data_IF_257255524101
#
_entry.id   IF_257255524101
#
_cell.length_a   1.000
_cell.length_b   1.000
_cell.length_c   1.000
_cell.angle_alpha   90.00
_cell.angle_beta   90.00
_cell.angle_gamma   90.00
#
_symmetry.space_group_name_H-M   'P 1'
#
loop_
_entity.id
_entity.type
_entity.pdbx_description
1 polymer ?
#
# COMPACT_ATOMS: atom_id res chain seq x y z
N UNK A 1 2.77 16.98 14.65
CA UNK A 1 3.75 17.51 13.45
C UNK A 1 3.97 16.59 12.80
N UNK A 2 3.49 17.02 11.86
CA UNK A 2 3.88 16.60 10.32
C UNK A 2 5.52 16.45 9.59
N UNK A 3 5.83 15.12 9.30
CA UNK A 3 7.21 15.19 8.96
C UNK A 3 7.07 14.81 8.03
N UNK A 4 7.89 14.96 6.99
CA UNK A 4 8.27 14.91 5.59
C UNK A 4 9.05 13.61 5.50
N UNK A 5 8.78 12.29 4.57
CA UNK A 5 9.55 10.96 5.36
C UNK A 5 10.34 11.14 3.52
N UNK A 6 11.49 10.20 3.76
CA UNK A 6 12.20 10.19 2.43
C UNK A 6 11.47 9.34 1.66
N UNK A 7 11.62 9.34 0.50
CA UNK A 7 10.64 8.54 -1.15
C UNK A 7 11.89 8.16 -1.98
N UNK A 8 12.49 7.20 -1.93
CA UNK A 8 13.54 7.18 -3.38
C UNK A 8 12.84 7.64 -4.84
N UNK A 9 13.39 7.71 -5.39
CA UNK A 9 13.11 8.34 -6.94
C UNK A 9 12.61 7.09 -7.56
N UNK A 10 11.48 7.13 -8.52
CA UNK A 10 11.31 6.24 -9.52
C UNK A 10 10.95 4.70 -8.45
N UNK A 11 10.46 4.76 -7.01
CA UNK A 11 10.02 3.61 -6.38
C UNK A 11 8.53 3.91 -6.32
N UNK A 12 7.70 3.43 -6.96
CA UNK A 12 6.37 3.59 -6.65
C UNK A 12 5.95 2.22 -5.20
N UNK A 13 6.42 1.44 -5.35
CA UNK A 13 6.53 0.63 -4.07
C UNK A 13 6.88 0.69 -3.10
N UNK A 14 7.48 2.34 -2.82
CA UNK A 14 7.61 2.64 -1.31
C UNK A 14 6.37 3.78 -1.18
N UNK A 15 5.72 4.10 -2.07
CA UNK A 15 4.31 4.46 -1.66
C UNK A 15 3.11 4.36 -1.57
N UNK A 16 2.65 4.46 -0.28
CA UNK A 16 1.23 3.60 0.38
C UNK A 16 -0.26 3.74 -0.35
N UNK A 17 -0.15 5.52 -1.24
CA UNK A 17 -0.83 5.62 -2.18
C UNK A 17 -0.97 4.74 -3.13
N UNK A 18 0.17 4.91 -4.34
CA UNK A 18 0.56 4.28 -5.16
C UNK A 18 0.41 2.45 -5.11
N UNK A 19 0.96 1.70 -4.09
CA UNK A 19 0.91 0.39 -3.56
C UNK A 19 -0.45 0.09 -3.22
N UNK A 20 -1.28 0.48 -3.07
CA UNK A 20 -3.12 -0.17 -2.77
C UNK A 20 -3.54 1.04 -2.60
N UNK A 21 -3.76 2.48 -2.17
CA UNK A 21 -5.34 3.35 -2.23
C UNK A 21 -5.62 3.63 -3.68
N UNK A 22 -4.79 4.22 -4.66
CA UNK A 22 -5.11 4.08 -5.95
C UNK A 22 -5.48 2.90 -6.42
N UNK A 23 -4.93 2.13 -6.75
CA UNK A 23 -5.47 0.90 -7.45
C UNK A 23 -6.91 0.53 -6.59
N UNK A 24 -7.08 0.08 -5.10
CA UNK A 24 -8.25 0.16 -4.66
C UNK A 24 -9.20 1.20 -4.87
N UNK A 25 -9.21 2.50 -4.85
CA UNK A 25 -10.08 3.44 -5.18
C UNK A 25 -10.78 3.12 -6.50
N UNK A 26 -9.58 2.88 -7.45
CA UNK A 26 -10.45 3.37 -9.03
C UNK A 26 -10.97 1.90 -9.32
N UNK A 27 -10.52 0.65 -8.76
CA UNK A 27 -10.91 -0.63 -8.71
C UNK A 27 -12.58 -0.11 -8.15
N UNK A 28 -13.26 0.44 -7.12
CA UNK A 28 -14.65 0.44 -6.66
C UNK A 28 -14.69 1.65 -7.66
N UNK A 29 -14.46 2.41 -8.49
CA UNK A 29 -14.79 3.65 -9.67
C UNK A 29 -15.27 3.13 -10.29
N UNK A 30 -14.57 1.46 -10.72
CA UNK A 30 -15.05 0.82 -11.95
C UNK A 30 -16.74 -0.15 -11.82
N UNK A 31 -16.27 0.01 -10.33
CA UNK A 31 -17.67 -1.06 -10.31
C UNK A 31 -19.26 0.29 -10.37
N UNK A 32 -18.94 1.78 -10.54
CA UNK A 32 -20.04 2.39 -11.09
C UNK A 32 -20.05 2.90 -12.46
N UNK A 33 -21.25 2.25 -13.44
CA UNK A 33 -20.83 2.68 -15.10
C UNK A 33 -21.19 4.37 -15.00
N UNK A 34 -20.50 4.82 -15.38
CA UNK A 34 -20.10 6.35 -15.56
C UNK A 34 -21.25 6.23 -17.57
N UNK A 35 -22.22 6.89 -18.07
CA UNK A 35 -22.64 7.11 -19.26
C UNK A 35 -22.22 7.90 -19.47
N UNK A 36 -21.25 8.86 -19.34
CA UNK A 36 -20.70 9.81 -20.10
C UNK A 36 -19.19 10.13 -19.15
N UNK A 37 -18.52 10.88 -20.47
CA UNK A 37 -17.47 11.09 -19.73
C UNK A 37 -17.54 12.88 -18.98
N UNK A 38 -18.60 12.73 -18.00
CA UNK A 38 -19.07 14.04 -17.69
C UNK A 38 -18.43 13.96 -16.37
N UNK A 39 -17.00 14.98 -16.01
CA UNK A 39 -16.06 15.45 -15.40
C UNK A 39 -16.93 15.21 -14.05
N UNK A 40 -18.10 15.87 -14.11
CA UNK A 40 -18.92 15.48 -12.55
C UNK A 40 -19.21 14.35 -12.24
N UNK A 41 -19.35 13.38 -12.68
CA UNK A 41 -19.99 12.06 -12.57
C UNK A 41 -18.67 11.18 -11.82
N UNK A 42 -17.54 11.83 -12.58
CA UNK A 42 -15.85 11.40 -12.63
C UNK A 42 -15.65 11.27 -10.40
N UNK A 43 -15.87 13.04 -10.93
CA UNK A 43 -15.56 13.25 -9.37
C UNK A 43 -16.05 12.78 -8.46
N UNK A 44 -17.16 12.35 -8.43
CA UNK A 44 -18.46 11.86 -7.76
C UNK A 44 -17.80 10.39 -7.08
N UNK A 45 -17.72 9.42 -8.38
CA UNK A 45 -17.81 8.40 -8.13
C UNK A 45 -16.43 8.27 -7.25
N UNK A 46 -14.98 9.44 -7.63
CA UNK A 46 -13.40 9.24 -6.65
C UNK A 46 -14.11 9.57 -5.35
N UNK A 47 -14.79 10.28 -4.94
CA UNK A 47 -15.42 10.93 -3.66
C UNK A 47 -16.12 9.59 -2.61
N UNK A 48 -17.24 9.29 -4.01
CA UNK A 48 -17.62 8.00 -3.12
C UNK A 48 -16.84 6.67 -3.12
N UNK A 49 -15.84 6.34 -4.06
CA UNK A 49 -14.83 5.34 -3.37
C UNK A 49 -13.91 5.61 -2.21
N UNK A 50 -13.20 7.14 -1.87
CA UNK A 50 -12.72 7.67 -1.03
C UNK A 50 -13.42 7.20 0.28
N UNK A 51 -15.19 7.52 0.49
CA UNK A 51 -15.46 7.51 1.58
C UNK A 51 -15.90 6.24 2.26
N UNK A 52 -16.20 5.32 0.83
CA UNK A 52 -16.42 3.44 0.93
C UNK A 52 -15.50 2.53 1.20
N UNK A 53 -14.39 3.43 1.44
CA UNK A 53 -13.13 2.69 1.25
C UNK A 53 -12.76 2.10 2.41
N UNK A 54 -12.76 1.06 3.19
CA UNK A 54 -12.64 0.17 4.11
C UNK A 54 -11.42 0.59 5.08
N UNK A 55 -11.51 1.29 5.94
CA UNK A 55 -9.91 1.43 6.98
C UNK A 55 -9.31 0.47 7.03
N UNK A 56 -9.59 -0.71 6.96
CA UNK A 56 -9.22 -2.34 7.44
C UNK A 56 -8.08 -2.79 6.29
N UNK A 57 -8.49 -2.00 5.11
CA UNK A 57 -7.62 -1.88 3.70
C UNK A 57 -6.49 -1.25 3.87
N UNK A 58 -6.72 -0.16 4.64
CA UNK A 58 -5.59 0.65 4.67
C UNK A 58 -4.48 -0.09 5.38
N UNK A 59 -4.89 -0.87 6.45
CA UNK A 59 -3.51 -1.23 7.95
C UNK A 59 -3.30 -2.94 7.05
N UNK A 60 -3.68 -3.36 5.98
CA UNK A 60 -3.18 -4.83 5.13
C UNK A 60 -2.38 -4.03 3.76
N UNK A 61 -2.62 -2.70 3.64
CA UNK A 61 -1.57 -1.98 2.94
C UNK A 61 -0.45 -1.34 3.32
N UNK A 62 -0.48 -0.88 4.41
CA UNK A 62 0.54 -0.45 5.45
C UNK A 62 1.68 -1.77 5.62
N UNK A 63 1.24 -2.68 6.08
CA UNK A 63 1.78 -4.10 6.37
C UNK A 63 2.63 -4.61 4.76
N UNK A 64 1.81 -4.17 3.98
CA UNK A 64 2.64 -4.81 2.67
C UNK A 64 3.48 -3.70 2.20
N UNK A 65 3.67 -2.01 2.48
CA UNK A 65 4.62 -1.38 2.13
C UNK A 65 6.09 -1.82 2.95
N UNK A 66 5.48 -2.16 4.23
CA UNK A 66 6.56 -2.35 5.35
C UNK A 66 7.58 -3.58 4.84
N UNK A 67 6.45 -4.91 4.35
CA UNK A 67 7.49 -5.73 3.59
C UNK A 67 8.05 -5.25 2.82
N UNK A 68 7.75 -4.63 1.51
CA UNK A 68 8.18 -4.04 0.18
C UNK A 68 9.48 -3.35 0.74
N UNK A 69 9.64 -2.99 1.55
CA UNK A 69 10.70 -2.08 2.26
C UNK A 69 11.84 -3.17 2.65
N UNK A 70 11.40 -4.15 3.40
CA UNK A 70 12.09 -5.23 3.72
C UNK A 70 12.25 -5.56 3.06
N UNK A 71 12.10 -6.14 1.93
CA UNK A 71 12.39 -7.13 0.74
C UNK A 71 13.22 -6.14 -0.19
N UNK A 72 13.24 -4.90 -0.22
CA UNK A 72 13.91 -3.79 -1.09
C UNK A 72 15.75 -3.91 -0.05
N UNK A 73 15.21 -3.69 1.12
CA UNK A 73 16.80 -4.18 1.91
C UNK A 73 17.08 -5.47 1.50
N UNK A 74 16.45 -6.60 1.17
CA UNK A 74 17.40 -7.67 1.03
C UNK A 74 18.23 -7.59 -0.36
N UNK A 75 17.59 -7.09 -1.18
CA UNK A 75 17.96 -6.81 -2.74
C UNK A 75 18.71 -5.80 -2.79
N UNK A 76 19.41 -4.95 -1.54
CA UNK A 76 20.24 -4.13 -2.04
C UNK A 76 19.40 -2.65 -3.01
N UNK A 77 18.28 -2.31 -2.44
CA UNK A 77 17.49 -1.25 -3.25
C UNK A 77 16.97 -1.71 -4.37
N UNK A 78 17.01 -2.81 -4.89
CA UNK A 78 16.58 -3.54 -6.23
C UNK A 78 15.01 -3.57 -6.30
N UNK A 79 14.66 -3.31 -7.22
CA UNK A 79 12.75 -3.68 -7.38
C UNK A 79 12.62 -5.44 -8.12
N UNK A 80 13.79 -6.39 -8.13
CA UNK A 80 13.11 -7.48 -8.96
C UNK A 80 12.59 -8.83 -7.66
N UNK A 81 12.35 -7.83 -6.25
CA UNK A 81 11.20 -8.48 -5.34
C UNK A 81 10.25 -8.77 -5.95
N UNK A 82 9.19 -10.39 -5.29
CA UNK A 82 7.99 -10.04 -5.39
C UNK A 82 7.10 -9.77 -4.17
N UNK A 83 6.25 -8.91 -4.06
CA UNK A 83 4.82 -8.36 -2.62
C UNK A 83 5.13 -9.42 -1.99
N UNK A 84 5.54 -9.67 -1.01
CA UNK A 84 5.23 -10.54 0.39
C UNK A 84 3.66 -10.62 0.40
N UNK A 85 3.27 -12.01 0.48
CA UNK A 85 2.01 -12.59 0.78
C UNK A 85 2.05 -12.89 2.04
N UNK A 86 1.02 -12.25 3.35
CA UNK A 86 1.67 -12.42 4.44
C UNK A 86 0.14 -12.68 4.84
N UNK A 87 -0.73 -13.64 4.72
CA UNK A 87 -1.79 -13.65 4.75
C UNK A 87 -2.61 -12.61 5.61
N UNK A 88 -2.30 -11.67 5.07
CA UNK A 88 -3.08 -10.16 5.83
C UNK A 88 -4.66 -10.03 6.17
N UNK A 89 -5.53 -10.98 5.33
CA UNK A 89 -6.97 -11.03 5.45
C UNK A 89 -6.91 -11.99 6.78
N UNK A 90 -6.78 -13.03 6.87
CA UNK A 90 -6.59 -14.15 7.56
C UNK A 90 -6.28 -13.35 8.56
N UNK A 91 -5.11 -12.86 8.98
CA UNK A 91 -4.19 -12.59 10.22
C UNK A 91 -5.84 -11.58 10.72
N UNK A 92 -5.92 -10.31 10.22
CA UNK A 92 -6.93 -9.65 10.63
C UNK A 92 -8.56 -10.04 11.17
N UNK A 93 -8.92 -11.14 10.10
CA UNK A 93 -10.13 -11.87 11.07
C UNK A 93 -10.02 -12.54 12.29
N UNK A 94 -8.98 -12.80 12.83
CA UNK A 94 -8.23 -13.68 13.70
C UNK A 94 -8.31 -12.64 14.92
N UNK A 95 -8.05 -11.33 14.61
CA UNK A 95 -7.29 -10.03 15.29
C UNK A 95 -5.44 -9.99 15.42
N UNK A 96 -5.05 -10.73 14.72
CA UNK A 96 -3.80 -11.44 15.09
C UNK A 96 -2.97 -10.29 13.80
N UNK A 97 -3.19 -9.24 13.14
CA UNK A 97 -2.73 -8.92 12.60
C UNK A 97 -1.80 -7.80 13.43
N UNK A 98 -0.75 -7.95 12.83
CA UNK A 98 0.65 -6.71 13.33
C UNK A 98 0.33 -5.97 13.35
N UNK A 99 0.55 -4.21 13.67
CA UNK A 99 0.82 -3.14 13.59
C UNK A 99 1.81 -3.01 12.58
N UNK A 100 3.27 -3.78 12.41
CA UNK A 100 4.27 -3.68 12.01
C UNK A 100 4.80 -4.78 11.41
N UNK A 101 5.24 -4.99 9.93
CA UNK A 101 6.18 -5.88 9.61
C UNK A 101 7.66 -6.25 10.15
N UNK A 102 8.03 -7.60 10.64
CA UNK A 102 9.22 -8.13 11.31
C UNK A 102 10.07 -7.79 10.64
N UNK A 103 11.24 -7.09 10.91
CA UNK A 103 12.43 -6.24 10.20
C UNK A 103 13.30 -7.48 10.37
N UNK A 104 13.93 -8.03 9.94
CA UNK A 104 15.41 -8.94 10.03
C UNK A 104 16.49 -8.12 10.25
N UNK A 105 17.09 -8.20 11.38
CA UNK A 105 18.02 -7.31 11.82
C UNK A 105 19.52 -7.59 10.62
N UNK A 106 20.00 -8.39 10.05
CA UNK A 106 20.66 -8.84 9.13
C UNK A 106 20.34 -8.06 7.90
N UNK A 107 19.11 -8.28 7.65
CA UNK A 107 18.55 -7.05 6.58
C UNK A 107 19.01 -5.89 6.57
N UNK A 108 18.78 -5.50 7.91
CA UNK A 108 19.07 -3.97 7.98
C UNK A 108 20.42 -3.60 8.27
N UNK A 109 21.45 -4.57 8.62
CA UNK A 109 22.45 -4.38 9.13
C UNK A 109 23.70 -4.42 7.69
N UNK A 110 23.08 -5.10 7.12
CA UNK A 110 23.83 -5.58 5.77
C UNK A 110 23.61 -3.90 4.79
N UNK A 111 22.28 -2.97 5.34
CA UNK A 111 22.29 -1.81 4.13
C UNK A 111 22.78 -0.35 5.30
N UNK A 112 22.84 -1.09 6.11
CA UNK A 112 23.10 0.26 7.26
C UNK A 112 24.45 0.67 7.15
N UNK A 113 24.91 1.77 6.63
CA UNK A 113 25.82 2.97 6.54
C UNK A 113 26.40 2.90 7.77
#
# INVERSE_FOLDING_TARGET
MFSIKPQPPNSPDTNILNLGFFAASQSLQHHRSVHKVDEFELVANVHAAFDTYPFERLDRTFITLQACLVEKMKCFGDNAYKVPHLSKVKQARLGLLPENAACPVDAYDNVKR
#
